data_IF_695747439730
#
_entry.id   IF_695747439730
#
_cell.length_a   1.000
_cell.length_b   1.000
_cell.length_c   1.000
_cell.angle_alpha   90.00
_cell.angle_beta   90.00
_cell.angle_gamma   90.00
#
_symmetry.space_group_name_H-M   'P 1'
#
loop_
_entity.id
_entity.type
_entity.pdbx_description
1 polymer ?
#
# COMPACT_ATOMS: atom_id res chain seq x y z
N UNK A 1 14.30 -17.97 16.63
CA UNK A 1 13.51 -17.49 17.38
C UNK A 1 12.67 -16.54 17.21
N UNK A 2 13.51 -15.46 17.19
CA UNK A 2 12.80 -13.93 16.97
C UNK A 2 11.81 -13.60 15.75
N UNK A 3 11.78 -14.62 14.83
CA UNK A 3 10.49 -14.05 13.61
C UNK A 3 8.55 -14.59 14.59
N UNK A 4 8.76 -15.41 15.59
CA UNK A 4 7.59 -15.74 16.27
C UNK A 4 7.56 -15.04 16.67
N UNK A 5 8.05 -14.51 17.73
CA UNK A 5 7.46 -13.35 18.85
C UNK A 5 7.31 -11.98 17.81
N UNK A 6 8.18 -11.52 17.30
CA UNK A 6 7.44 -10.40 16.21
C UNK A 6 5.85 -10.68 15.70
N UNK A 7 5.62 -11.72 14.88
CA UNK A 7 4.92 -11.93 14.58
C UNK A 7 3.38 -11.68 15.44
N UNK A 8 3.61 -12.60 16.56
CA UNK A 8 2.56 -11.86 17.48
C UNK A 8 2.15 -10.66 18.31
N UNK A 9 3.37 -9.87 18.16
CA UNK A 9 3.48 -8.50 18.42
C UNK A 9 2.75 -7.66 18.00
N UNK A 10 2.85 -8.00 16.53
CA UNK A 10 1.83 -7.29 15.49
C UNK A 10 0.72 -7.83 15.77
N UNK A 11 0.32 -8.75 16.22
CA UNK A 11 -0.79 -9.44 16.00
C UNK A 11 -1.50 -9.08 16.92
N UNK A 12 -0.89 -8.85 17.85
CA UNK A 12 -1.56 -8.20 19.39
C UNK A 12 -1.85 -6.61 19.61
N UNK A 13 -2.40 -6.39 19.74
CA UNK A 13 -2.81 -4.97 19.93
C UNK A 13 -4.69 -4.54 19.92
N UNK A 14 -4.61 -3.22 20.77
CA UNK A 14 -5.86 -2.29 20.57
C UNK A 14 -6.18 -1.71 19.10
N UNK A 15 -5.13 -1.02 18.38
CA UNK A 15 -5.46 -0.41 17.08
C UNK A 15 -5.35 -1.27 15.89
N UNK A 16 -6.33 -1.05 14.88
CA UNK A 16 -6.18 -1.94 13.64
C UNK A 16 -4.54 -1.56 13.31
N UNK A 17 -4.49 -2.64 12.61
CA UNK A 17 -3.29 -2.82 11.53
C UNK A 17 -3.31 -2.79 9.87
N UNK A 18 -3.46 -2.12 8.86
CA UNK A 18 -3.27 -1.78 7.48
C UNK A 18 -1.66 -2.17 7.16
N UNK A 19 -1.56 -3.72 6.22
CA UNK A 19 -0.48 -4.04 5.61
C UNK A 19 -0.88 -3.24 4.24
N UNK A 20 -0.14 -3.64 3.79
CA UNK A 20 0.25 -2.43 2.23
C UNK A 20 1.57 -3.61 1.43
N UNK A 21 1.25 -3.33 0.10
CA UNK A 21 1.97 -4.28 -0.34
C UNK A 21 3.53 -3.86 -0.52
N UNK A 22 3.92 -2.67 -0.32
CA UNK A 22 5.47 -2.10 -0.44
C UNK A 22 5.50 -0.63 0.33
N UNK A 23 7.31 -0.90 0.40
CA UNK A 23 7.68 0.86 0.97
C UNK A 23 6.98 2.28 0.78
N UNK A 24 6.81 1.82 -0.64
CA UNK A 24 6.36 2.92 -1.10
C UNK A 24 4.90 4.02 -1.01
N UNK A 25 3.80 2.47 -0.63
CA UNK A 25 2.77 2.40 0.11
C UNK A 25 2.45 3.22 1.09
N UNK A 26 3.38 2.37 1.64
CA UNK A 26 3.43 3.04 3.17
C UNK A 26 3.76 4.71 3.58
N UNK A 27 4.94 5.39 3.35
CA UNK A 27 4.92 6.20 2.73
C UNK A 27 4.52 7.16 2.04
N UNK A 28 3.30 7.19 1.22
CA UNK A 28 2.56 7.50 0.42
C UNK A 28 1.17 8.21 1.52
N UNK A 29 1.09 6.68 2.37
CA UNK A 29 0.05 6.73 3.27
C UNK A 29 -0.25 7.71 4.55
N UNK A 30 1.64 7.75 4.98
CA UNK A 30 1.69 8.23 6.03
C UNK A 30 2.28 9.68 5.86
N UNK A 31 2.36 10.15 4.63
CA UNK A 31 3.21 11.20 4.36
C UNK A 31 1.49 12.11 4.27
N UNK A 32 0.66 11.51 3.78
CA UNK A 32 -0.59 11.87 3.38
C UNK A 32 -1.91 12.09 4.72
N UNK A 33 -1.72 11.16 5.90
CA UNK A 33 -2.23 11.52 6.97
C UNK A 33 -1.40 12.74 8.00
N UNK A 34 -0.14 12.58 7.97
CA UNK A 34 0.80 14.21 8.38
C UNK A 34 0.43 14.73 7.86
N UNK A 35 0.25 15.40 6.38
CA UNK A 35 -0.41 16.68 5.46
C UNK A 35 -1.48 17.00 6.06
N UNK A 36 -2.79 15.95 6.44
CA UNK A 36 -3.62 16.71 6.38
C UNK A 36 -4.00 16.72 7.38
N UNK A 37 -3.21 16.02 8.74
CA UNK A 37 -3.64 16.07 10.04
C UNK A 37 -4.43 14.90 10.42
N UNK A 38 -4.82 14.04 9.81
CA UNK A 38 -5.64 12.83 9.68
C UNK A 38 -6.06 12.11 11.18
N UNK A 39 -6.89 12.29 11.95
CA UNK A 39 -7.02 11.46 13.05
C UNK A 39 -6.85 10.33 11.99
N UNK A 40 -6.05 9.28 12.24
CA UNK A 40 -5.90 8.32 12.14
C UNK A 40 -5.08 7.34 13.07
N UNK A 41 -6.56 6.41 14.06
CA UNK A 41 -6.27 5.10 14.84
C UNK A 41 -5.72 4.22 13.67
N UNK A 42 -4.92 4.29 12.79
CA UNK A 42 -4.61 2.72 12.37
C UNK A 42 -3.31 2.63 12.26
N UNK A 43 -2.33 1.72 12.42
CA UNK A 43 -1.23 1.25 12.17
C UNK A 43 -0.98 0.75 11.19
N UNK A 44 -0.09 1.68 10.35
CA UNK A 44 0.22 1.46 9.02
C UNK A 44 1.60 0.82 8.38
N UNK A 45 1.38 -0.52 7.99
CA UNK A 45 3.14 -1.07 7.60
C UNK A 45 3.07 -1.99 6.06
N UNK A 46 4.26 -1.56 5.57
CA UNK A 46 4.40 -2.52 4.33
C UNK A 46 4.47 -4.27 4.81
N UNK A 47 4.15 -4.71 3.65
CA UNK A 47 3.95 -6.36 4.80
C UNK A 47 5.57 -6.39 4.16
N UNK A 48 6.45 -7.80 4.59
CA UNK A 48 8.11 -7.92 4.30
C UNK A 48 9.25 -7.53 5.09
N UNK A 49 10.14 -7.58 5.12
CA UNK A 49 11.43 -7.13 5.63
C UNK A 49 12.68 -6.08 4.64
N UNK A 50 13.46 -5.78 5.20
CA UNK A 50 14.20 -5.14 4.58
C UNK A 50 15.55 -5.93 4.58
N UNK A 51 16.35 -6.93 3.66
CA UNK A 51 17.50 -7.11 3.29
C UNK A 51 18.42 -6.61 2.74
N UNK A 52 19.25 -6.01 3.67
CA UNK A 52 20.47 -5.03 2.84
C UNK A 52 19.49 -4.01 2.17
N UNK A 53 19.82 -3.88 0.53
CA UNK A 53 19.05 -2.92 0.18
C UNK A 53 17.84 -3.76 -1.08
N UNK A 54 17.78 -4.75 -0.93
CA UNK A 54 16.26 -5.62 -1.19
C UNK A 54 15.36 -6.13 -0.33
N UNK A 55 14.07 -5.74 -0.62
CA UNK A 55 13.04 -6.26 0.10
C UNK A 55 12.32 -7.45 -0.24
N UNK A 56 12.30 -7.97 0.98
CA UNK A 56 11.77 -9.58 0.97
C UNK A 56 10.72 -9.68 1.73
N UNK A 57 9.44 -10.84 0.66
CA UNK A 57 8.15 -11.28 1.25
C UNK A 57 7.61 -9.99 1.17
N UNK A 58 7.63 -9.64 0.03
CA UNK A 58 7.10 -8.32 -0.26
C UNK A 58 5.70 -8.43 -1.51
N UNK A 59 5.15 -7.19 -1.34
CA UNK A 59 4.31 -7.74 -2.78
C UNK A 59 2.78 -8.13 -2.51
N UNK A 60 1.95 -8.47 -3.55
CA UNK A 60 0.47 -9.12 -3.64
C UNK A 60 0.86 -10.81 -3.26
N UNK A 61 1.44 -10.83 -3.47
CA UNK A 61 1.66 -12.47 -2.51
C UNK A 61 2.03 -12.72 -1.37
N UNK A 62 2.58 -11.71 -0.58
CA UNK A 62 3.37 -11.76 0.77
C UNK A 62 1.81 -10.96 1.64
N UNK A 63 0.60 -10.28 0.40
CA UNK A 63 -0.61 -10.12 1.34
C UNK A 63 -1.54 -11.33 1.29
N UNK A 64 -1.43 -12.35 0.08
CA UNK A 64 -2.10 -13.74 0.22
C UNK A 64 -1.85 -14.37 1.07
N UNK A 65 -0.43 -14.36 1.13
CA UNK A 65 0.06 -15.62 1.95
C UNK A 65 -0.34 -15.44 3.51
N UNK A 66 -0.40 -14.01 3.86
CA UNK A 66 -1.10 -13.25 4.93
C UNK A 66 -2.36 -13.57 5.26
N UNK A 67 -3.54 -13.51 4.40
CA UNK A 67 -4.20 -13.54 4.11
C UNK A 67 -5.14 -15.16 4.32
N UNK A 68 -3.74 -15.95 3.94
CA UNK A 68 -4.25 -17.48 3.89
C UNK A 68 -4.08 -17.84 5.45
N UNK A 69 -2.90 -17.40 6.33
CA UNK A 69 -2.65 -17.69 7.54
C UNK A 69 -3.41 -16.96 8.92
N UNK A 70 -4.14 -15.78 8.04
CA UNK A 70 -4.92 -15.16 9.28
C UNK A 70 -6.13 -16.09 9.22
N UNK A 71 -6.50 -16.63 7.98
CA UNK A 71 -7.67 -17.59 8.03
C UNK A 71 -7.82 -18.84 8.49
N UNK A 72 -6.74 -19.26 8.55
CA UNK A 72 -6.20 -20.30 9.32
C UNK A 72 -6.04 -20.67 10.72
N UNK A 73 -5.83 -19.00 11.41
CA UNK A 73 -5.58 -19.38 12.31
C UNK A 73 -6.03 -18.42 13.00
N UNK A 74 -7.57 -17.71 13.24
CA UNK A 74 -8.43 -16.85 13.64
C UNK A 74 -8.36 -16.47 15.12
N UNK A 75 -7.93 -17.54 15.95
CA UNK A 75 -8.26 -17.56 17.42
C UNK A 75 -6.55 -16.67 17.73
N UNK A 76 -6.00 -16.43 16.71
CA UNK A 76 -4.64 -15.88 17.23
C UNK A 76 -4.51 -13.97 17.32
N UNK A 77 -5.64 -13.85 16.30
CA UNK A 77 -5.66 -12.34 15.94
C UNK A 77 -6.39 -11.58 16.99
N UNK A 78 -5.60 -10.42 17.25
CA UNK A 78 -6.08 -9.40 18.73
C UNK A 78 -6.29 -8.49 18.16
N UNK A 79 -6.66 -8.28 17.15
CA UNK A 79 -6.87 -6.89 16.73
C UNK A 79 -7.24 -7.02 15.32
N UNK A 80 -8.03 -5.85 14.93
CA UNK A 80 -8.71 -5.98 13.17
C UNK A 80 -7.47 -5.49 12.57
N UNK A 81 -7.31 -6.33 11.41
CA UNK A 81 -6.39 -6.37 10.17
C UNK A 81 -6.86 -6.15 9.03
N UNK A 82 -6.39 -4.88 8.30
CA UNK A 82 -6.55 -4.67 7.22
C UNK A 82 -5.80 -5.18 5.92
N UNK A 83 -5.97 -5.61 4.83
CA UNK A 83 -4.91 -5.87 3.32
C UNK A 83 -5.46 -5.26 2.58
N UNK A 84 -4.74 -3.76 2.47
CA UNK A 84 -4.74 -3.26 1.27
C UNK A 84 -3.74 -3.15 0.17
N UNK A 85 -4.50 -3.79 -0.96
CA UNK A 85 -4.44 -4.50 -2.19
C UNK A 85 -4.10 -3.49 -3.30
N UNK A 86 -3.26 -3.34 -4.04
CA UNK A 86 -2.51 -2.59 -5.37
C UNK A 86 -4.27 -3.05 -6.58
N UNK A 87 -4.68 -2.05 -7.11
CA UNK A 87 -5.96 -1.96 -7.74
C UNK A 87 -6.12 -2.93 -9.03
N UNK A 88 -4.77 -3.96 -9.38
CA UNK A 88 -4.45 -4.44 -10.57
C UNK A 88 -5.12 -6.00 -10.22
N UNK A 89 -4.87 -5.93 -8.64
CA UNK A 89 -5.36 -7.19 -8.05
C UNK A 89 -6.95 -7.49 -8.04
N UNK A 90 -7.98 -6.67 -7.90
CA UNK A 90 -9.29 -6.74 -8.08
C UNK A 90 -10.03 -7.84 -7.21
N UNK A 91 -9.17 -7.41 -5.58
CA UNK A 91 -9.86 -8.39 -4.68
C UNK A 91 -11.27 -7.49 -4.23
N UNK A 92 -11.41 -6.14 -4.40
CA UNK A 92 -12.61 -6.20 -3.97
C UNK A 92 -12.88 -5.19 -2.76
N UNK A 93 -13.57 -5.18 -1.94
CA UNK A 93 -14.22 -5.35 -0.40
C UNK A 93 -14.24 -6.10 -0.12
N UNK A 94 -14.23 -6.95 0.93
CA UNK A 94 -14.76 -7.91 2.28
C UNK A 94 -14.44 -7.50 3.27
N UNK A 95 -15.47 -7.83 4.38
CA UNK A 95 -15.11 -8.16 5.53
C UNK A 95 -15.51 -9.38 6.35
N UNK A 96 -14.21 -10.21 6.47
CA UNK A 96 -14.14 -11.73 7.50
C UNK A 96 -14.62 -11.56 8.75
N UNK A 97 -15.48 -11.50 9.16
CA UNK A 97 -16.22 -11.46 10.51
C UNK A 97 -15.20 -12.17 11.64
N UNK A 98 -14.97 -13.75 11.22
CA UNK A 98 -14.44 -15.09 12.09
C UNK A 98 -13.06 -14.54 12.28
N UNK A 99 -12.16 -13.87 11.97
CA UNK A 99 -10.96 -13.57 11.32
C UNK A 99 -11.04 -12.22 12.02
N UNK A 100 -11.75 -10.74 12.02
CA UNK A 100 -11.40 -9.62 12.29
C UNK A 100 -10.79 -8.83 10.77
N UNK A 101 -10.92 -9.24 9.61
CA UNK A 101 -10.05 -9.09 8.78
C UNK A 101 -10.92 -8.58 7.94
N UNK A 102 -10.32 -6.90 7.39
CA UNK A 102 -10.56 -6.04 6.11
C UNK A 102 -9.95 -6.21 4.94
N UNK A 103 -10.46 -6.76 4.00
CA UNK A 103 -9.97 -6.61 2.37
C UNK A 103 -10.68 -5.33 1.78
N UNK A 104 -9.36 -4.25 1.49
CA UNK A 104 -9.68 -3.11 0.57
C UNK A 104 -8.89 -3.62 -0.88
N UNK A 105 -9.02 -2.45 -1.82
CA UNK A 105 -8.67 -2.92 -2.83
C UNK A 105 -8.37 -0.75 -3.20
N UNK A 106 -6.77 -0.81 -3.34
CA UNK A 106 -6.82 1.01 -4.49
C UNK A 106 -7.42 1.42 -5.25
N UNK A 107 -8.64 2.37 -4.97
CA UNK A 107 -9.76 2.88 -6.13
C UNK A 107 -8.59 3.03 -7.22
N UNK A 108 -9.74 2.73 -8.28
CA UNK A 108 -9.21 3.09 -9.71
C UNK A 108 -9.34 5.14 -9.67
N UNK A 109 -8.57 5.62 -10.25
CA UNK A 109 -8.39 6.78 -10.96
C UNK A 109 -8.42 7.04 -12.33
N UNK A 110 -9.35 7.08 -12.75
CA UNK A 110 -9.63 7.41 -14.40
C UNK A 110 -9.05 8.61 -14.82
N UNK A 111 -9.02 9.80 -13.81
CA UNK A 111 -8.03 11.03 -14.30
C UNK A 111 -6.86 10.93 -14.84
N UNK A 112 -5.90 9.93 -13.42
CA UNK A 112 -4.58 9.86 -13.68
C UNK A 112 -4.74 9.28 -15.10
N UNK A 113 -4.06 9.68 -16.07
CA UNK A 113 -3.19 9.33 -17.20
C UNK A 113 -2.13 8.78 -17.25
N UNK A 114 -1.14 9.16 -16.52
CA UNK A 114 0.23 8.85 -16.26
C UNK A 114 0.93 7.62 -15.60
N UNK A 115 -0.03 7.10 -14.57
CA UNK A 115 0.03 5.92 -13.70
C UNK A 115 -1.16 5.77 -13.34
N UNK A 116 -1.01 3.68 -13.89
CA UNK A 116 -2.09 3.35 -14.17
C UNK A 116 -2.54 2.32 -13.01
N UNK A 117 -1.20 1.97 -12.25
CA UNK A 117 -1.05 1.14 -11.50
C UNK A 117 -0.77 0.55 -10.27
N UNK A 118 -0.82 0.25 -9.49
CA UNK A 118 -0.76 0.78 -7.55
C UNK A 118 -1.16 1.86 -7.36
N UNK A 119 -0.60 2.33 -6.29
CA UNK A 119 -1.19 3.44 -4.96
C UNK A 119 -0.84 4.85 -6.39
N UNK A 120 0.02 4.82 -6.69
CA UNK A 120 0.08 5.97 -7.77
C UNK A 120 -0.53 6.23 -8.64
N UNK A 121 -1.55 5.78 -8.75
CA UNK A 121 -2.55 5.60 -9.49
C UNK A 121 -3.80 6.86 -8.97
N UNK A 122 -3.70 6.96 -8.01
CA UNK A 122 -4.49 7.91 -6.72
C UNK A 122 -3.52 9.18 -6.84
N UNK A 123 -2.38 9.62 -7.03
CA UNK A 123 -1.68 10.62 -7.01
C UNK A 123 -2.66 11.65 -8.20
N UNK A 124 -2.92 13.14 -8.05
CA UNK A 124 -3.28 13.70 -8.80
C UNK A 124 -2.60 14.96 -9.10
N UNK A 125 -1.99 14.27 -10.62
CA UNK A 125 -1.11 14.65 -11.18
C UNK A 125 -1.33 15.97 -12.10
N UNK A 126 -0.81 17.12 -12.04
CA UNK A 126 -1.65 18.10 -13.07
C UNK A 126 -1.13 18.05 -14.30
N UNK A 127 -1.66 18.35 -14.99
CA UNK A 127 -1.33 18.38 -16.72
C UNK A 127 0.09 19.13 -16.83
N UNK A 128 0.72 18.64 -17.26
CA UNK A 128 2.39 18.98 -17.60
C UNK A 128 3.61 18.17 -16.81
N UNK A 129 3.39 17.56 -15.77
CA UNK A 129 3.94 17.09 -14.82
C UNK A 129 4.80 15.78 -15.23
N UNK A 130 6.02 16.37 -15.35
CA UNK A 130 7.43 15.95 -16.22
C UNK A 130 7.69 14.63 -15.42
N UNK A 131 6.76 13.34 -16.02
CA UNK A 131 6.90 11.61 -15.41
C UNK A 131 8.42 11.00 -15.97
N UNK A 132 8.62 11.69 -17.46
CA UNK A 132 9.84 11.00 -17.76
C UNK A 132 10.80 11.06 -17.03
N UNK A 133 11.16 11.84 -15.89
CA UNK A 133 12.53 11.92 -15.39
C UNK A 133 12.70 10.35 -13.99
N UNK A 134 11.37 9.97 -13.60
CA UNK A 134 11.05 8.92 -13.19
C UNK A 134 10.80 7.41 -13.75
N UNK A 135 11.70 7.46 -14.74
CA UNK A 135 11.82 6.14 -15.53
C UNK A 135 13.51 5.85 -15.74
N UNK A 136 13.85 4.55 -15.58
CA UNK A 136 15.47 4.88 -16.12
C UNK A 136 15.01 3.49 -16.85
N UNK A 137 16.21 3.90 -18.04
CA UNK A 137 16.79 2.96 -19.26
C UNK A 137 17.88 1.94 -18.52
N UNK A 138 16.95 0.79 -18.73
CA UNK A 138 17.94 -0.84 -19.15
C UNK A 138 17.98 -1.02 -20.21
N UNK A 139 19.45 -1.34 -20.65
CA UNK A 139 19.81 -2.23 -21.87
C UNK A 139 19.18 -3.82 -21.42
N UNK A 140 18.27 -4.56 -22.23
CA UNK A 140 18.46 -6.21 -22.26
C UNK A 140 19.03 -6.55 -23.40
N UNK A 141 19.50 -7.95 -23.15
CA UNK A 141 20.21 -8.47 -24.47
C UNK A 141 19.31 -9.27 -24.28
N UNK A 142 19.25 -9.98 -25.47
CA UNK A 142 18.11 -11.07 -25.63
C UNK A 142 19.10 -12.65 -25.64
N UNK A 143 18.70 -13.50 -25.85
CA UNK A 143 19.23 -14.91 -25.80
C UNK A 143 19.72 -14.83 -27.11
N UNK A 144 19.83 -14.15 -28.55
CA UNK A 144 20.65 -14.22 -29.44
C UNK A 144 21.45 -12.69 -29.94
N UNK A 145 22.03 -11.77 -28.34
CA UNK A 145 22.68 -10.76 -28.63
C UNK A 145 22.33 -9.51 -29.30
N UNK A 146 20.73 -9.67 -29.45
CA UNK A 146 20.12 -8.57 -29.55
C UNK A 146 19.96 -7.35 -28.78
N UNK A 147 20.19 -6.10 -28.48
CA UNK A 147 20.12 -5.14 -27.50
C UNK A 147 18.68 -4.36 -27.69
N UNK A 148 17.82 -4.18 -26.74
CA UNK A 148 16.57 -3.34 -26.41
C UNK A 148 16.94 -2.76 -25.20
N UNK A 149 16.53 -1.17 -25.10
CA UNK A 149 16.10 -0.50 -24.47
C UNK A 149 14.60 -0.46 -23.86
N UNK A 150 14.84 -0.63 -22.30
CA UNK A 150 13.37 -1.04 -21.26
C UNK A 150 13.12 0.23 -20.56
N UNK A 151 12.46 1.10 -20.60
CA UNK A 151 12.14 2.32 -19.75
C UNK A 151 11.12 1.40 -18.44
N UNK A 152 12.29 1.54 -17.34
CA UNK A 152 11.61 1.13 -15.92
C UNK A 152 11.43 1.95 -15.25
N UNK A 153 9.82 2.06 -14.38
CA UNK A 153 9.49 2.96 -13.76
C UNK A 153 10.54 2.97 -12.48
N UNK A 154 10.97 4.14 -11.73
CA UNK A 154 11.71 4.27 -10.53
C UNK A 154 10.45 4.66 -9.51
N UNK A 155 9.80 3.85 -8.71
CA UNK A 155 8.78 4.49 -8.29
C UNK A 155 9.18 4.94 -6.59
N UNK A 156 10.87 4.44 -6.27
CA UNK A 156 11.10 4.96 -5.23
C UNK A 156 11.34 6.91 -4.94
N UNK A 157 12.08 7.09 -6.32
CA UNK A 157 12.32 8.36 -6.76
C UNK A 157 10.85 8.99 -6.75
N UNK A 158 9.87 8.73 -7.69
CA UNK A 158 8.96 9.49 -7.71
C UNK A 158 8.29 9.97 -6.07
N UNK A 159 8.25 8.20 -5.50
CA UNK A 159 7.63 8.73 -4.14
C UNK A 159 8.71 9.52 -2.94
N UNK A 160 10.31 9.94 -2.76
CA UNK A 160 10.79 10.66 -2.52
C UNK A 160 10.39 11.74 -2.69
N UNK A 161 10.46 12.02 -4.42
CA UNK A 161 9.91 13.33 -4.30
C UNK A 161 8.79 14.18 -3.97
N UNK A 162 7.79 12.86 -4.27
CA UNK A 162 6.56 13.88 -3.79
C UNK A 162 6.41 13.71 -1.76
N UNK A 163 6.52 12.67 -1.92
CA UNK A 163 6.53 12.66 -0.08
C UNK A 163 7.57 13.62 0.91
N UNK A 164 9.02 13.88 0.03
CA UNK A 164 10.05 14.57 0.69
C UNK A 164 10.37 16.78 0.64
N UNK A 165 10.30 16.06 -0.84
CA UNK A 165 10.89 17.39 -1.62
C UNK A 165 9.61 18.09 -2.09
N UNK A 166 8.70 17.68 -2.13
CA UNK A 166 7.43 18.36 -3.39
C UNK A 166 7.08 19.67 -2.21
N UNK A 167 6.62 20.84 -2.30
CA UNK A 167 5.95 21.85 -1.72
C UNK A 167 4.39 21.47 -2.01
N UNK A 168 3.99 20.65 -3.17
CA UNK A 168 3.00 20.72 -3.35
C UNK A 168 1.68 19.16 -2.78
N UNK A 169 2.63 18.79 -2.03
CA UNK A 169 2.40 17.43 -1.30
C UNK A 169 0.74 17.19 -1.32
N UNK A 170 0.35 18.17 -0.14
CA UNK A 170 -1.42 18.33 -0.64
C UNK A 170 -2.14 18.03 -2.10
N UNK A 171 -1.96 18.81 -2.61
CA UNK A 171 -2.32 18.65 -4.31
C UNK A 171 -2.31 17.22 -4.79
N UNK A 172 -0.70 16.80 -4.40
CA UNK A 172 -0.56 15.04 -5.22
C UNK A 172 -1.02 14.30 -4.71
N UNK A 173 -1.48 14.25 -2.77
CA UNK A 173 -1.91 12.94 -2.31
C UNK A 173 -3.33 13.37 -1.69
N UNK A 174 -4.48 14.35 -2.56
CA UNK A 174 -5.69 14.57 -2.54
C UNK A 174 -6.56 13.14 -1.91
N UNK A 175 -6.23 12.14 -3.27
CA UNK A 175 -6.78 11.13 -3.42
C UNK A 175 -6.88 10.07 -2.39
N UNK A 176 -5.50 10.09 -1.71
CA UNK A 176 -4.80 8.89 -0.98
C UNK A 176 -5.57 9.69 0.23
N UNK A 177 -5.77 11.15 0.52
CA UNK A 177 -6.76 11.12 1.93
C UNK A 177 -8.08 10.54 1.82
N UNK A 178 -8.48 10.76 0.53
CA UNK A 178 -10.11 10.24 1.06
C UNK A 178 -9.90 8.66 0.81
N UNK A 179 -9.32 8.05 0.29
CA UNK A 179 -9.14 6.46 0.49
C UNK A 179 -9.02 5.97 1.57
N UNK A 180 -8.16 6.89 2.30
CA UNK A 180 -7.80 6.59 4.25
C UNK A 180 -9.06 6.84 4.77
N UNK A 181 -9.89 7.95 4.17
CA UNK A 181 -10.79 8.40 5.10
C UNK A 181 -12.31 7.37 4.67
N UNK A 182 -12.30 7.20 3.79
CA UNK A 182 -13.40 5.64 3.47
C UNK A 182 -12.68 4.57 4.46
N UNK A 183 -11.58 4.13 4.16
CA UNK A 183 -11.32 2.79 4.95
C UNK A 183 -11.56 3.39 6.50
N UNK A 184 -11.11 4.16 7.06
CA UNK A 184 -11.67 4.25 8.11
C UNK A 184 -13.09 4.32 8.44
N UNK A 185 -14.20 5.06 7.81
CA UNK A 185 -15.55 5.12 7.75
C UNK A 185 -15.90 3.12 7.68
N UNK A 186 -15.42 2.43 6.56
CA UNK A 186 -15.75 1.48 6.38
C UNK A 186 -15.37 0.33 7.90
N UNK A 187 -14.25 0.34 8.39
CA UNK A 187 -14.11 -0.26 10.01
C UNK A 187 -14.62 0.44 10.75
N UNK A 188 -15.38 1.68 10.86
CA UNK A 188 -15.92 2.05 11.75
C UNK A 188 -17.51 1.14 11.73
N UNK A 189 -18.18 1.59 10.57
CA UNK A 189 -19.24 0.67 10.39
C UNK A 189 -19.50 -0.55 10.28
N UNK A 190 -18.25 -1.10 10.48
CA UNK A 190 -18.85 -2.91 10.47
C UNK A 190 -18.53 -2.87 12.10
N UNK A 191 -17.61 -2.46 13.06
CA UNK A 191 -17.33 -2.37 14.79
C UNK A 191 -18.59 -1.78 15.19
N UNK A 192 -19.65 -0.90 14.56
CA UNK A 192 -20.50 -0.44 15.35
C UNK A 192 -22.09 -1.10 15.14
N UNK A 193 -22.35 -2.42 14.00
CA UNK A 193 -23.35 -3.14 13.50
C UNK A 193 -23.38 -4.31 14.31
N UNK A 194 -22.35 -4.61 15.36
CA UNK A 194 -22.57 -5.56 16.05
C UNK A 194 -22.51 -5.22 17.26
N UNK A 195 -23.32 -4.15 17.98
CA UNK A 195 -23.70 -3.50 19.51
C UNK A 195 -25.39 -3.74 19.00
#
# INVERSE_FOLDING_TARGET
MGGKLYMLEVMDGSKPIMFVEGETDEKYLKTAIKEFNIDCDIDIKWIGKQNGNHPEFTGKDALNDARKFILANPSIIGRPIILLYDKDVGKGEEYIESANLYIKTVPDNAENKIYKIGIENLLDLEKGFESEQYYTEKKKKDDYGAESTIKRFDKTKLCNYLCDDSEDRKAYLRKIKEMILDIKDYIKKKQYVEK
#
